data_IF_139625397321
#
_entry.id   IF_139625397321
#
_cell.length_a   1.000
_cell.length_b   1.000
_cell.length_c   1.000
_cell.angle_alpha   90.00
_cell.angle_beta   90.00
_cell.angle_gamma   90.00
#
_symmetry.space_group_name_H-M   'P 1'
#
loop_
_entity.id
_entity.type
_entity.pdbx_description
1 polymer ?
#
# COMPACT_ATOMS: atom_id res chain seq x y z
N UNK A 1 2.22 -4.55 -20.44
CA UNK A 1 2.73 -4.40 -18.74
C UNK A 1 3.34 -3.23 -18.88
N UNK A 2 4.64 -3.17 -19.29
CA UNK A 2 5.63 -1.94 -19.36
C UNK A 2 5.28 -0.13 -19.44
N UNK A 3 4.34 -0.28 -20.40
CA UNK A 3 4.06 0.88 -20.50
C UNK A 3 2.40 1.40 -20.15
N UNK A 4 1.69 -0.08 -19.86
CA UNK A 4 0.89 0.73 -18.53
C UNK A 4 1.04 1.18 -17.29
N UNK A 5 1.81 0.01 -16.75
CA UNK A 5 2.82 0.89 -15.61
C UNK A 5 3.81 2.42 -15.81
N UNK A 6 3.99 2.41 -17.01
CA UNK A 6 4.39 3.74 -17.20
C UNK A 6 3.10 5.34 -16.90
N UNK A 7 2.34 4.74 -18.17
CA UNK A 7 1.55 5.59 -18.28
C UNK A 7 0.59 6.10 -16.94
N UNK A 8 0.41 5.05 -16.52
CA UNK A 8 -0.43 5.20 -14.76
C UNK A 8 0.75 5.86 -13.56
N UNK A 9 2.07 5.65 -13.89
CA UNK A 9 2.66 6.09 -13.28
C UNK A 9 3.21 8.04 -13.66
N UNK A 10 3.30 7.97 -14.55
CA UNK A 10 2.71 9.19 -15.13
C UNK A 10 1.79 10.66 -14.92
N UNK A 11 0.67 9.44 -14.61
CA UNK A 11 -0.69 10.20 -14.59
C UNK A 11 -0.44 10.46 -12.63
N UNK A 12 -0.20 9.43 -12.08
CA UNK A 12 0.01 9.83 -10.47
C UNK A 12 1.27 10.63 -9.99
N UNK A 13 2.16 10.51 -11.34
CA UNK A 13 3.25 12.17 -10.71
C UNK A 13 2.74 13.62 -10.88
N UNK A 14 1.75 13.53 -12.24
CA UNK A 14 1.43 14.93 -12.70
C UNK A 14 -0.23 14.95 -12.04
N UNK A 15 -0.43 14.02 -10.64
CA UNK A 15 -1.40 14.53 -10.05
C UNK A 15 -2.77 14.50 -10.61
N UNK A 16 -2.88 13.62 -11.61
CA UNK A 16 -3.96 13.65 -12.57
C UNK A 16 -5.39 13.50 -11.82
N UNK A 17 -6.69 13.61 -11.80
CA UNK A 17 -7.48 13.61 -11.00
C UNK A 17 -7.78 11.67 -10.64
N UNK A 18 -8.20 11.50 -9.51
CA UNK A 18 -8.28 10.25 -9.35
C UNK A 18 -9.28 9.59 -9.57
N UNK A 19 -10.65 10.03 -10.76
CA UNK A 19 -11.48 9.38 -11.16
C UNK A 19 -10.95 9.10 -12.44
N UNK A 20 -10.28 9.65 -13.25
CA UNK A 20 -9.52 9.61 -14.57
C UNK A 20 -8.46 8.60 -14.38
N UNK A 21 -7.74 8.20 -13.52
CA UNK A 21 -6.98 7.22 -13.34
C UNK A 21 -7.76 5.89 -12.66
N UNK A 22 -8.56 5.80 -11.78
CA UNK A 22 -9.39 4.75 -11.44
C UNK A 22 -10.09 4.64 -13.45
N UNK A 23 -10.82 5.22 -14.19
CA UNK A 23 -10.90 4.77 -15.33
C UNK A 23 -10.42 4.28 -16.18
N UNK A 24 -8.95 4.53 -16.00
CA UNK A 24 -7.62 4.09 -17.06
C UNK A 24 -6.91 3.32 -16.54
N UNK A 25 -6.92 2.97 -15.22
CA UNK A 25 -6.78 1.21 -14.53
C UNK A 25 -7.78 0.16 -15.31
N UNK A 26 -9.27 0.80 -15.22
CA UNK A 26 -10.66 -0.01 -15.54
C UNK A 26 -10.46 -0.46 -16.67
N UNK A 27 -10.02 0.30 -17.45
CA UNK A 27 -9.41 0.15 -19.20
C UNK A 27 -8.49 -1.19 -19.85
N UNK A 28 -7.47 -0.52 -18.76
CA UNK A 28 -6.80 -1.45 -19.02
C UNK A 28 -6.69 -2.70 -18.62
N UNK A 29 -7.41 -3.11 -17.36
CA UNK A 29 -7.40 -3.95 -16.68
C UNK A 29 -8.63 -5.34 -17.49
N UNK A 30 -9.62 -4.57 -17.78
CA UNK A 30 -10.37 -4.89 -19.14
C UNK A 30 -9.84 -5.30 -20.28
N UNK A 31 -8.84 -4.72 -20.88
CA UNK A 31 -8.36 -5.12 -22.52
C UNK A 31 -6.99 -5.89 -22.35
N UNK A 32 -6.19 -6.25 -20.70
CA UNK A 32 -5.30 -7.18 -21.01
C UNK A 32 -6.00 -8.39 -20.03
N UNK A 33 -7.45 -8.50 -18.99
CA UNK A 33 -8.10 -9.29 -18.61
C UNK A 33 -6.93 -9.66 -17.35
N UNK A 34 -6.45 -8.87 -16.78
CA UNK A 34 -5.63 -8.83 -15.44
C UNK A 34 -6.17 -9.56 -14.29
N UNK A 35 -5.25 -10.81 -13.81
CA UNK A 35 -6.20 -11.14 -12.34
C UNK A 35 -6.05 -10.23 -11.24
N UNK A 36 -7.00 -9.38 -10.56
CA UNK A 36 -7.39 -8.45 -9.37
C UNK A 36 -6.23 -8.38 -8.56
N UNK A 37 -5.78 -9.73 -8.16
CA UNK A 37 -4.17 -9.60 -7.18
C UNK A 37 -3.06 -9.19 -7.73
N UNK A 38 -2.98 -9.14 -9.33
CA UNK A 38 -2.06 -8.34 -10.08
C UNK A 38 -2.10 -7.22 -10.40
N UNK A 39 -3.19 -6.34 -10.38
CA UNK A 39 -3.68 -5.32 -10.43
C UNK A 39 -3.35 -4.72 -9.04
N UNK A 40 -3.81 -4.94 -7.49
CA UNK A 40 -2.86 -4.35 -6.42
C UNK A 40 -1.53 -4.42 -6.67
N UNK A 41 -1.17 -5.32 -6.77
CA UNK A 41 0.39 -5.23 -6.80
C UNK A 41 1.06 -4.23 -8.02
N UNK A 42 0.23 -4.15 -9.72
CA UNK A 42 0.94 -3.27 -9.85
C UNK A 42 0.69 -1.75 -9.32
N UNK A 43 -0.95 -1.31 -8.96
CA UNK A 43 -1.63 0.05 -8.84
C UNK A 43 -0.23 0.30 -7.04
N UNK A 44 0.45 -0.25 -6.40
CA UNK A 44 0.95 -0.27 -5.45
C UNK A 44 2.58 0.35 -5.58
N UNK A 45 2.83 -1.10 -6.83
CA UNK A 45 4.27 -0.57 -7.82
C UNK A 45 4.25 0.89 -8.14
N UNK A 46 3.16 1.51 -9.16
CA UNK A 46 3.28 2.44 -9.79
C UNK A 46 3.06 3.85 -8.62
N UNK A 47 2.40 3.64 -7.63
CA UNK A 47 2.05 4.46 -7.10
C UNK A 47 3.80 5.22 -6.11
N UNK A 48 4.45 4.00 -5.44
CA UNK A 48 5.62 3.91 -5.34
C UNK A 48 6.60 4.86 -6.07
N UNK A 49 6.73 4.09 -7.51
CA UNK A 49 7.64 4.92 -8.42
C UNK A 49 7.45 6.01 -9.27
N UNK A 50 6.37 6.59 -8.46
CA UNK A 50 5.93 8.22 -8.98
C UNK A 50 6.37 9.28 -7.78
N UNK A 51 6.99 8.63 -6.32
CA UNK A 51 7.78 9.37 -5.35
C UNK A 51 8.67 10.16 -5.62
N UNK A 52 8.84 11.21 -5.19
CA UNK A 52 10.08 12.33 -6.00
C UNK A 52 10.95 11.72 -4.98
N UNK A 53 12.00 11.06 -4.74
CA UNK A 53 13.02 10.68 -3.24
C UNK A 53 13.87 12.36 -3.68
N UNK A 54 14.48 12.46 -2.58
CA UNK A 54 15.48 13.33 -2.13
C UNK A 54 16.89 12.08 -1.62
N UNK A 55 18.20 12.58 -2.54
CA UNK A 55 18.85 11.86 -2.04
C UNK A 55 19.89 12.39 -0.60
N UNK A 56 19.57 13.49 -0.11
CA UNK A 56 20.09 13.83 1.50
C UNK A 56 19.42 13.80 2.47
N UNK A 57 17.86 13.75 1.91
CA UNK A 57 17.19 14.02 3.30
C UNK A 57 16.22 12.94 3.32
N UNK A 58 16.67 12.15 4.33
CA UNK A 58 15.39 11.09 5.02
C UNK A 58 13.94 11.29 5.27
N UNK A 59 14.22 12.25 6.54
CA UNK A 59 12.51 12.89 6.74
C UNK A 59 11.85 13.36 5.32
N UNK A 60 12.33 14.02 4.50
CA UNK A 60 11.64 14.31 3.03
C UNK A 60 11.37 13.06 2.30
N UNK A 61 12.21 12.22 2.44
CA UNK A 61 11.51 10.59 1.69
C UNK A 61 10.66 10.12 2.56
N UNK A 62 10.65 10.07 3.97
CA UNK A 62 9.35 9.22 4.71
C UNK A 62 8.03 10.28 4.25
N UNK A 63 8.33 11.30 4.44
CA UNK A 63 7.27 12.63 4.16
C UNK A 63 6.50 12.28 2.61
N UNK A 64 7.60 12.16 1.88
CA UNK A 64 7.08 11.86 0.28
C UNK A 64 6.42 10.60 0.47
N UNK A 65 6.58 9.54 0.77
CA UNK A 65 6.13 8.33 0.44
C UNK A 65 4.64 8.32 1.20
N UNK A 66 4.69 8.58 2.60
CA UNK A 66 3.76 9.11 3.40
C UNK A 66 2.27 9.77 2.96
N UNK A 67 2.88 11.04 2.11
CA UNK A 67 2.16 11.48 1.03
C UNK A 67 1.46 10.69 -0.03
N UNK A 68 2.15 10.39 -0.66
CA UNK A 68 2.20 9.27 -2.23
C UNK A 68 0.72 8.26 -1.83
N UNK A 69 0.95 7.73 -0.19
CA UNK A 69 0.14 6.22 -0.20
C UNK A 69 -1.55 7.55 0.56
N UNK A 70 -1.30 8.27 0.78
CA UNK A 70 -2.53 9.12 1.37
C UNK A 70 -3.32 9.77 0.11
N UNK A 71 -2.59 10.39 -0.59
CA UNK A 71 -3.13 10.47 -2.06
C UNK A 71 -3.79 10.12 -3.17
N UNK A 72 -3.24 8.75 -2.87
CA UNK A 72 -3.71 7.93 -3.62
C UNK A 72 -4.90 6.49 -3.31
N UNK A 73 -5.02 6.69 -1.53
CA UNK A 73 -5.07 5.61 -1.08
C UNK A 73 -6.67 5.32 -1.44
N UNK A 74 -7.47 6.15 -1.94
CA UNK A 74 -8.98 5.73 -2.90
C UNK A 74 -8.82 5.17 -3.92
N UNK A 75 -7.93 5.47 -4.90
CA UNK A 75 -7.13 4.50 -5.97
C UNK A 75 -7.22 3.03 -5.28
N UNK A 76 -6.07 2.47 -4.69
CA UNK A 76 -5.80 1.41 -3.77
C UNK A 76 -7.63 0.87 -3.19
N UNK A 77 -8.06 1.65 -2.49
CA UNK A 77 -9.35 0.63 -2.22
C UNK A 77 -10.51 0.39 -2.79
N UNK A 78 -10.66 1.57 -4.11
CA UNK A 78 -11.42 1.22 -5.10
C UNK A 78 -11.04 -0.64 -6.06
N UNK A 79 -9.92 -1.03 -5.80
CA UNK A 79 -8.75 -2.44 -6.23
C UNK A 79 -9.13 -3.48 -4.95
N UNK A 80 -9.36 -3.05 -3.93
CA UNK A 80 -8.57 -4.03 -2.85
C UNK A 80 -10.25 -4.35 -1.79
N UNK A 81 -10.93 -4.93 -3.06
CA UNK A 81 -12.18 -5.35 -2.99
C UNK A 81 -12.47 -5.83 -1.79
N UNK A 82 -11.86 -7.17 -1.31
CA UNK A 82 -11.62 -8.34 -0.27
C UNK A 82 -10.35 -8.18 0.69
N UNK A 83 -10.53 -8.91 1.53
CA UNK A 83 -9.86 -9.02 2.60
C UNK A 83 -8.31 -9.88 2.14
N UNK A 84 -8.66 -10.79 0.52
CA UNK A 84 -7.64 -12.03 0.15
C UNK A 84 -6.96 -10.53 -1.12
N UNK A 85 -7.31 -9.61 -1.45
CA UNK A 85 -6.55 -8.60 -1.62
C UNK A 85 -6.18 -7.39 -1.29
N UNK A 86 -6.40 -7.16 0.13
CA UNK A 86 -5.96 -6.57 1.21
C UNK A 86 -5.17 -6.69 1.75
N UNK A 87 -4.68 -8.30 2.45
CA UNK A 87 -3.77 -9.02 2.36
C UNK A 87 -2.62 -9.21 1.52
N UNK A 88 -2.86 -9.05 0.09
CA UNK A 88 -1.60 -9.67 -0.56
C UNK A 88 -1.16 -7.58 -1.01
N UNK A 89 -1.95 -6.72 -0.90
CA UNK A 89 -1.29 -5.38 -0.64
C UNK A 89 -0.33 -5.32 0.95
N UNK A 90 -1.29 -6.28 1.66
CA UNK A 90 0.01 -5.87 2.96
C UNK A 90 1.28 -6.51 2.49
N UNK A 91 1.07 -7.87 1.63
CA UNK A 91 2.65 -8.47 1.65
C UNK A 91 3.64 -7.72 0.70
N UNK A 92 2.77 -7.29 -0.33
CA UNK A 92 3.79 -6.22 -1.25
C UNK A 92 4.38 -4.85 -0.64
N UNK A 93 3.76 -4.82 0.69
CA UNK A 93 4.28 -3.28 1.12
C UNK A 93 5.40 -4.14 1.78
N UNK A 94 4.78 -5.18 2.53
CA UNK A 94 5.98 -5.85 3.84
C UNK A 94 7.44 -6.12 2.76
N UNK A 95 7.08 -6.41 1.74
CA UNK A 95 8.19 -7.10 0.93
C UNK A 95 9.04 -5.71 0.39
N UNK A 96 8.31 -4.81 -0.11
CA UNK A 96 9.40 -3.74 -0.30
C UNK A 96 9.95 -2.67 0.86
N UNK A 97 9.03 -2.60 1.53
CA UNK A 97 9.85 -2.01 2.87
C UNK A 97 10.59 -2.69 3.49
N UNK A 98 11.07 -3.80 3.58
CA UNK A 98 12.19 -4.88 3.98
C UNK A 98 13.26 -4.91 2.15
N UNK A 99 12.65 -4.62 1.53
CA UNK A 99 13.93 -4.13 0.02
C UNK A 99 14.52 -3.19 0.43
N UNK A 100 13.74 -2.13 0.31
CA UNK A 100 14.10 -0.35 1.12
C UNK A 100 14.66 -0.08 1.39
N UNK A 101 15.71 0.19 2.11
CA UNK A 101 15.93 1.28 3.63
C UNK A 101 15.96 2.45 3.50
N UNK A 102 14.97 3.31 2.28
CA UNK A 102 14.50 4.24 3.02
C UNK A 102 13.26 4.31 2.99
N UNK A 103 12.20 2.78 3.34
CA UNK A 103 10.85 2.36 3.76
C UNK A 103 10.55 1.63 5.19
N UNK A 104 11.64 0.90 5.28
CA UNK A 104 11.86 -0.10 6.35
C UNK A 104 11.36 0.57 7.32
N UNK A 105 11.73 1.66 8.21
CA UNK A 105 11.27 2.32 9.22
C UNK A 105 9.55 3.02 9.13
N UNK A 106 9.07 2.86 7.26
CA UNK A 106 8.11 3.33 7.75
C UNK A 106 6.66 2.28 7.30
N UNK A 107 7.07 0.86 7.44
CA UNK A 107 6.12 -0.12 7.41
C UNK A 107 4.95 0.71 8.26
N UNK A 108 4.95 0.67 9.70
CA UNK A 108 3.50 0.78 11.09
C UNK A 108 3.18 2.15 10.30
N UNK A 109 3.83 2.87 10.10
CA UNK A 109 3.31 4.17 9.69
C UNK A 109 2.32 4.52 8.03
N UNK A 110 2.99 3.46 7.04
CA UNK A 110 2.20 3.13 5.83
C UNK A 110 0.72 2.35 6.28
N UNK A 111 1.33 0.93 6.98
CA UNK A 111 -0.22 0.09 7.55
C UNK A 111 -1.02 0.91 8.34
N UNK A 112 -0.65 1.53 8.90
CA UNK A 112 -1.46 3.02 9.74
C UNK A 112 -2.25 3.61 8.69
N UNK A 113 -1.86 4.33 8.09
CA UNK A 113 -1.95 5.03 7.08
C UNK A 113 -2.99 4.15 5.86
N UNK A 114 -2.87 3.28 5.65
CA UNK A 114 -3.95 2.46 4.72
C UNK A 114 -4.96 2.09 5.55
N UNK A 115 -5.08 1.60 6.81
CA UNK A 115 -6.02 1.14 7.94
C UNK A 115 -7.01 2.34 7.71
N UNK A 116 -6.26 4.19 8.40
CA UNK A 116 -7.05 5.03 8.60
C UNK A 116 -7.71 5.87 7.28
N UNK A 117 -7.72 4.93 5.85
CA UNK A 117 -8.26 5.09 4.81
C UNK A 117 -9.43 4.49 4.16
N UNK A 118 -9.64 2.99 4.88
CA UNK A 118 -10.11 2.33 4.91
C UNK A 118 -9.88 1.49 3.40
N UNK A 119 -8.55 1.34 3.59
CA UNK A 119 -8.15 0.49 2.62
C UNK A 119 -7.67 -0.97 3.14
N UNK A 120 -7.44 -1.29 4.57
CA UNK A 120 -6.72 -2.59 4.92
C UNK A 120 -7.94 -2.58 6.04
N UNK A 121 -8.66 -3.53 6.28
CA UNK A 121 -9.68 -3.63 7.21
C UNK A 121 -9.17 -4.43 8.47
N UNK A 122 -9.32 -4.07 9.45
CA UNK A 122 -8.70 -4.50 10.87
C UNK A 122 -8.40 -6.35 11.27
N UNK A 123 -9.45 -6.92 10.71
CA UNK A 123 -8.90 -8.39 10.90
C UNK A 123 -8.20 -8.57 9.68
N UNK A 124 -8.12 -8.18 8.42
CA UNK A 124 -6.66 -8.15 7.68
C UNK A 124 -5.69 -7.92 8.23
N UNK A 125 -5.42 -6.70 9.07
CA UNK A 125 -4.34 -6.36 9.77
C UNK A 125 -3.72 -7.63 10.71
N UNK A 126 -5.08 -8.30 11.29
CA UNK A 126 -4.95 -8.89 12.63
C UNK A 126 -4.68 -10.62 11.99
N UNK A 127 -5.05 -10.41 10.84
CA UNK A 127 -4.80 -11.78 10.32
C UNK A 127 -3.02 -11.79 9.73
N UNK A 128 -2.78 -10.73 9.12
CA UNK A 128 -1.38 -10.61 8.52
C UNK A 128 -0.34 -10.44 10.01
N UNK A 129 -0.77 -10.00 11.10
CA UNK A 129 0.23 -10.06 12.03
C UNK A 129 0.00 -11.38 12.83
N UNK A 130 -1.05 -12.19 13.14
CA UNK A 130 -1.07 -13.45 13.46
C UNK A 130 -0.93 -14.60 12.89
N UNK A 131 -0.99 -14.55 11.58
CA UNK A 131 -1.19 -15.68 10.51
C UNK A 131 -0.69 -15.70 9.24
N UNK A 132 -0.03 -14.35 8.94
CA UNK A 132 0.85 -14.33 8.01
C UNK A 132 2.11 -15.15 7.45
N UNK A 133 1.82 -15.51 6.65
CA UNK A 133 2.58 -16.92 5.74
C UNK A 133 3.58 -16.09 4.94
N UNK A 134 3.90 -14.58 4.65
CA UNK A 134 5.26 -14.43 3.96
C UNK A 134 6.20 -14.16 4.87
N UNK A 135 7.57 -15.14 5.35
CA UNK A 135 8.70 -14.52 6.01
C UNK A 135 9.20 -13.47 6.26
N UNK A 136 9.46 -12.83 4.48
CA UNK A 136 10.31 -11.68 4.23
C UNK A 136 10.05 -10.62 5.24
N UNK A 137 11.31 -10.53 6.27
CA UNK A 137 11.10 -8.98 6.99
C UNK A 137 9.88 -9.25 8.30
N UNK A 138 9.44 -10.40 8.36
CA UNK A 138 8.21 -10.59 9.07
C UNK A 138 8.43 -10.38 10.71
N UNK A 139 9.35 -11.02 11.18
CA UNK A 139 9.86 -10.85 12.46
C UNK A 139 9.93 -9.35 12.99
N UNK A 140 10.68 -8.50 12.37
CA UNK A 140 11.08 -7.48 12.28
C UNK A 140 9.86 -6.63 12.11
N UNK A 141 8.67 -6.82 11.23
CA UNK A 141 7.98 -5.85 11.00
C UNK A 141 6.14 -6.81 12.26
N UNK A 142 5.99 -7.24 12.17
CA UNK A 142 5.64 -8.10 13.30
C UNK A 142 5.75 -6.93 14.74
N UNK A 143 6.99 -7.35 15.31
CA UNK A 143 7.47 -6.14 16.06
C UNK A 143 7.00 -4.71 15.68
N UNK A 144 7.94 -4.11 14.68
CA UNK A 144 7.63 -2.80 14.66
C UNK A 144 5.81 -2.31 14.99
N UNK A 145 5.12 -3.53 14.83
CA UNK A 145 3.62 -2.78 14.52
C UNK A 145 3.04 -3.19 15.96
N UNK A 146 3.93 -3.77 16.38
CA UNK A 146 3.00 -4.35 18.05
C UNK A 146 2.35 -3.29 18.62
N UNK A 147 2.40 -2.31 19.12
CA UNK A 147 1.75 -0.60 19.21
C UNK A 147 0.77 -0.34 18.63
N UNK A 148 0.64 -0.95 17.22
CA UNK A 148 -0.74 -0.80 16.35
C UNK A 148 -1.47 -1.66 17.02
N UNK A 149 -0.49 -2.89 16.62
CA UNK A 149 -2.16 -3.96 16.97
C UNK A 149 -2.78 -4.17 18.68
N UNK A 150 -2.05 -3.49 19.59
CA UNK A 150 -2.61 -3.40 20.87
C UNK A 150 -3.55 -2.70 20.66
N UNK A 151 -3.61 -1.30 20.61
CA UNK A 151 -4.51 -0.21 20.06
C UNK A 151 -5.39 -0.61 18.89
N UNK A 152 -5.64 -1.28 17.38
CA UNK A 152 -6.28 -1.98 17.23
C UNK A 152 -7.59 -3.14 18.51
N UNK A 153 -6.95 -3.95 19.31
CA UNK A 153 -7.56 -4.39 19.73
C UNK A 153 -7.95 -3.72 21.40
N UNK A 154 -7.60 -2.70 21.98
CA UNK A 154 -8.12 -1.83 22.55
C UNK A 154 -8.93 -1.19 22.61
N UNK A 155 -9.19 -0.51 21.15
CA UNK A 155 -10.76 -0.07 20.11
C UNK A 155 -11.51 -0.50 20.44
N UNK A 156 -11.76 -1.75 19.75
CA UNK A 156 -12.87 -3.25 19.52
C UNK A 156 -13.83 -3.49 21.20
N UNK A 157 -12.47 -3.35 22.33
CA UNK A 157 -13.08 -3.73 23.79
C UNK A 157 -13.77 -2.55 24.41
N UNK A 158 -13.40 -1.04 23.74
CA UNK A 158 -14.24 -0.18 24.32
C UNK A 158 -15.31 0.37 23.66
N UNK A 159 -16.14 -0.41 22.75
CA UNK A 159 -17.22 -0.17 21.84
C UNK A 159 -18.36 -0.97 22.25
#
# INVERSE_FOLDING_TARGET
>A
MKEMKSALTTQISEETDISEVIETVKQHVKAAKLPDIEVVRILWDVIMDAVQWSGKNQQQNANAALRQVKMWANLLNTFCTSGKLELELMYKVQVQCYEDAKLMKLFPEIVRSLYDQDVLAEDTILHWFRKGTNLKGRQAFVKALEPFIKWLEEAEEEE
#
